data_IF_502527630499
#
_entry.id   IF_502527630499
#
_cell.length_a   1.000
_cell.length_b   1.000
_cell.length_c   1.000
_cell.angle_alpha   90.00
_cell.angle_beta   90.00
_cell.angle_gamma   90.00
#
_symmetry.space_group_name_H-M   'P 1'
#
loop_
_entity.id
_entity.type
_entity.pdbx_description
1 polymer ?
#
# COMPACT_ATOMS: atom_id res chain seq x y z
N UNK A 1 -4.01 -5.87 18.72
CA UNK A 1 -4.47 -5.53 17.46
C UNK A 1 -4.04 -6.34 16.78
N UNK A 2 -4.62 -7.00 15.35
CA UNK A 2 -3.87 -8.10 14.54
C UNK A 2 -3.40 -7.38 13.88
N UNK A 3 -2.29 -7.76 12.51
CA UNK A 3 -1.23 -7.36 11.69
C UNK A 3 -2.23 -6.47 10.84
N UNK A 4 -3.19 -6.88 10.43
CA UNK A 4 -4.22 -6.59 9.47
C UNK A 4 -4.57 -5.43 9.50
N UNK A 5 -4.87 -4.86 10.85
CA UNK A 5 -5.01 -3.68 11.54
C UNK A 5 -4.19 -2.23 11.22
N UNK A 6 -3.15 -2.96 11.27
CA UNK A 6 -1.90 -2.26 10.65
C UNK A 6 -1.59 -1.37 9.69
N UNK A 7 -1.81 -2.77 8.72
CA UNK A 7 -1.65 -2.59 7.35
C UNK A 7 -2.81 -1.86 6.64
N UNK A 8 -4.14 -2.18 7.21
CA UNK A 8 -5.20 -1.23 6.59
C UNK A 8 -5.19 0.23 7.09
N UNK A 9 -4.49 0.71 8.48
CA UNK A 9 -4.11 1.54 8.59
C UNK A 9 -3.05 3.08 7.92
N UNK A 10 -2.13 1.53 7.31
CA UNK A 10 -1.43 2.19 6.57
C UNK A 10 -2.09 2.96 5.55
N UNK A 11 -2.46 1.92 4.69
CA UNK A 11 -3.10 2.34 3.17
C UNK A 11 -3.87 3.30 3.54
N UNK A 12 -4.92 3.40 4.54
CA UNK A 12 -5.75 4.64 4.45
C UNK A 12 -5.18 5.67 4.99
N UNK A 13 -4.08 5.76 5.71
CA UNK A 13 -3.33 7.12 5.86
C UNK A 13 -2.71 7.45 4.56
N UNK A 14 -2.01 6.43 3.82
CA UNK A 14 -1.24 7.04 2.76
C UNK A 14 -2.52 7.63 1.67
N UNK A 15 -3.48 6.91 1.38
CA UNK A 15 -4.84 7.33 0.56
C UNK A 15 -5.10 8.74 0.92
N UNK A 16 -5.77 8.92 2.57
CA UNK A 16 -5.69 10.00 2.65
C UNK A 16 -4.59 11.74 2.78
N UNK A 17 -3.45 11.27 2.60
CA UNK A 17 -2.60 11.81 2.29
C UNK A 17 -2.51 12.55 1.09
N UNK A 18 -3.20 11.49 -0.18
CA UNK A 18 -2.83 11.79 -1.77
C UNK A 18 -4.31 12.69 -1.92
N UNK A 19 -5.56 12.02 -1.54
CA UNK A 19 -6.84 12.84 -1.71
C UNK A 19 -6.70 14.27 -0.85
N UNK A 20 -5.74 14.50 -0.07
CA UNK A 20 -5.81 15.90 0.97
C UNK A 20 -4.94 16.76 0.33
N UNK A 21 -3.77 15.93 -0.50
CA UNK A 21 -3.06 16.87 -1.49
C UNK A 21 -3.47 17.32 -2.83
N UNK A 22 -4.68 16.16 -3.46
CA UNK A 22 -5.54 16.84 -4.56
C UNK A 22 -6.38 17.70 -4.10
N UNK A 23 -6.95 17.60 -3.43
CA UNK A 23 -7.94 18.36 -2.79
C UNK A 23 -7.55 20.03 -2.42
N UNK A 24 -6.02 19.91 -1.35
CA UNK A 24 -5.60 21.24 -1.83
C UNK A 24 -4.99 22.35 -2.96
N UNK A 25 -4.69 20.96 -3.88
CA UNK A 25 -4.52 22.02 -5.60
C UNK A 25 -6.17 22.57 -6.14
N UNK A 26 -7.34 21.44 -5.85
CA UNK A 26 -8.56 21.83 -6.28
C UNK A 26 -8.57 23.34 -5.73
N UNK A 27 -8.77 23.38 -4.28
CA UNK A 27 -9.36 24.53 -3.49
C UNK A 27 -8.43 25.60 -4.20
N UNK A 28 -7.09 25.43 -4.43
CA UNK A 28 -6.19 26.53 -4.90
C UNK A 28 -6.70 27.66 -6.14
N UNK A 29 -6.99 26.72 -7.57
CA UNK A 29 -7.87 26.34 -8.13
C UNK A 29 -8.92 27.06 -8.37
N UNK A 30 -10.09 26.51 -7.11
CA UNK A 30 -11.52 27.26 -7.00
C UNK A 30 -11.32 28.77 -6.10
N UNK A 31 -10.33 28.94 -5.48
CA UNK A 31 -10.31 30.38 -4.45
C UNK A 31 -9.91 31.46 -6.26
N UNK A 32 -9.04 30.96 -6.83
CA UNK A 32 -8.55 32.04 -8.40
C UNK A 32 -9.81 32.04 -8.88
N UNK A 33 -10.39 31.38 -9.36
CA UNK A 33 -11.53 31.50 -10.20
C UNK A 33 -12.79 32.13 -9.22
N UNK A 34 -12.85 32.14 -8.08
CA UNK A 34 -14.24 33.56 -7.37
C UNK A 34 -13.59 34.52 -7.17
N UNK A 35 -11.73 34.36 -6.90
CA UNK A 35 -11.19 36.00 -6.82
C UNK A 35 -11.99 36.67 -8.30
N UNK A 36 -11.52 35.94 -9.57
CA UNK A 36 -11.81 36.75 -10.54
C UNK A 36 -13.22 37.23 -10.62
N UNK A 37 -13.74 35.90 -10.54
CA UNK A 37 -15.95 36.23 -10.86
C UNK A 37 -16.15 37.65 -9.68
N UNK A 38 -15.62 37.51 -8.37
CA UNK A 38 -15.90 38.72 -7.55
C UNK A 38 -15.21 40.04 -7.58
N UNK A 39 -13.91 40.04 -8.85
CA UNK A 39 -13.81 40.81 -9.12
C UNK A 39 -14.43 41.81 -10.65
N UNK A 40 -14.86 40.37 -11.25
CA UNK A 40 -16.14 40.90 -12.48
C UNK A 40 -17.14 41.60 -11.89
N UNK A 41 -17.66 41.18 -10.83
CA UNK A 41 -19.26 41.56 -10.40
C UNK A 41 -18.90 42.65 -9.95
N UNK A 42 -17.91 43.48 -9.19
CA UNK A 42 -17.80 44.67 -8.62
C UNK A 42 -17.53 45.53 -9.48
N UNK A 43 -17.27 45.28 -10.91
CA UNK A 43 -16.85 46.25 -11.94
C UNK A 43 -15.14 46.86 -11.26
N UNK A 44 -14.36 45.77 -10.72
CA UNK A 44 -13.17 46.43 -10.82
C UNK A 44 -12.45 45.83 -11.78
N UNK A 45 -11.30 46.79 -12.12
CA UNK A 45 -10.21 46.01 -13.33
C UNK A 45 -10.02 44.49 -13.00
N UNK A 46 -10.25 43.72 -14.18
CA UNK A 46 -9.52 42.40 -13.83
C UNK A 46 -8.64 42.19 -13.52
N UNK A 47 -8.19 41.58 -12.26
CA UNK A 47 -6.67 41.75 -11.67
C UNK A 47 -5.75 41.31 -12.62
N UNK A 48 -4.96 41.81 -13.86
CA UNK A 48 -4.25 41.49 -14.73
C UNK A 48 -3.98 40.22 -14.81
N UNK A 49 -4.34 39.35 -15.48
CA UNK A 49 -3.88 37.83 -15.63
C UNK A 49 -2.58 38.20 -16.08
N UNK A 50 -1.88 37.61 -14.67
CA UNK A 50 -0.37 36.82 -15.18
C UNK A 50 -0.15 36.54 -16.25
N UNK A 51 0.62 37.82 -17.08
CA UNK A 51 0.43 37.28 -18.79
C UNK A 51 0.72 35.83 -18.58
N UNK A 52 -0.30 35.52 -20.09
CA UNK A 52 -0.28 33.83 -19.94
C UNK A 52 1.63 33.74 -19.77
N UNK A 53 1.41 32.53 -18.88
CA UNK A 53 3.19 32.91 -18.47
C UNK A 53 3.72 31.97 -19.61
N UNK A 54 5.13 32.56 -20.57
CA UNK A 54 4.85 31.70 -21.78
C UNK A 54 5.71 30.45 -21.18
N UNK A 55 5.03 29.36 -21.79
CA UNK A 55 4.96 28.20 -21.30
C UNK A 55 6.70 27.96 -20.53
N UNK A 56 6.18 28.60 -18.66
CA UNK A 56 7.49 29.03 -18.49
C UNK A 56 8.32 27.63 -18.48
N UNK A 57 9.52 27.50 -18.72
CA UNK A 57 10.07 26.40 -19.34
C UNK A 57 10.44 25.65 -18.37
N UNK A 58 9.89 24.44 -18.13
CA UNK A 58 9.09 24.02 -16.98
C UNK A 58 10.19 23.72 -16.12
N UNK A 59 9.60 24.64 -15.05
CA UNK A 59 10.59 25.04 -13.37
C UNK A 59 11.50 23.36 -13.24
N UNK A 60 12.78 23.14 -13.49
CA UNK A 60 13.34 21.97 -12.99
C UNK A 60 13.02 21.66 -11.83
N UNK A 61 12.45 22.88 -10.55
CA UNK A 61 12.03 22.27 -9.10
C UNK A 61 10.65 21.02 -9.80
N UNK A 62 9.79 21.77 -10.30
CA UNK A 62 8.66 20.70 -10.70
C UNK A 62 8.59 19.59 -11.50
N UNK A 63 9.78 19.03 -12.00
CA UNK A 63 10.25 17.95 -12.78
C UNK A 63 10.83 17.38 -11.09
N UNK A 64 11.54 17.84 -10.34
CA UNK A 64 12.11 17.53 -9.55
C UNK A 64 11.22 17.09 -8.36
N UNK A 65 10.14 17.76 -8.41
CA UNK A 65 9.42 17.82 -6.84
C UNK A 65 8.03 16.65 -7.98
N UNK A 66 8.07 16.37 -9.24
CA UNK A 66 7.14 15.20 -9.41
C UNK A 66 7.71 13.65 -9.68
N UNK A 67 9.07 13.80 -9.86
CA UNK A 67 10.19 12.60 -9.78
C UNK A 67 10.13 12.20 -8.30
N UNK A 68 10.46 13.24 -7.12
CA UNK A 68 10.58 12.84 -5.27
C UNK A 68 8.63 11.88 -5.38
N UNK A 69 7.86 12.76 -5.41
CA UNK A 69 6.53 12.26 -5.36
C UNK A 69 6.46 10.74 -6.44
N UNK A 70 6.87 10.74 -7.41
CA UNK A 70 7.19 9.91 -8.10
C UNK A 70 7.67 8.28 -7.14
N UNK A 71 8.97 8.30 -6.51
CA UNK A 71 9.50 7.80 -5.95
C UNK A 71 9.02 7.47 -4.44
N UNK A 72 8.54 8.52 -4.10
CA UNK A 72 8.29 8.38 -2.60
C UNK A 72 6.71 7.46 -2.65
N UNK A 73 6.16 7.55 -3.66
CA UNK A 73 4.99 6.69 -4.25
C UNK A 73 5.26 5.24 -4.42
N UNK A 74 6.26 4.90 -5.21
CA UNK A 74 7.41 3.62 -5.55
C UNK A 74 8.09 3.09 -4.15
N UNK A 75 8.46 3.93 -3.19
CA UNK A 75 9.01 3.18 -2.22
C UNK A 75 8.12 2.64 -1.05
N UNK A 76 6.94 3.83 -0.85
CA UNK A 76 5.81 2.78 -0.22
C UNK A 76 5.35 1.59 -0.57
N UNK A 77 5.00 1.86 -1.90
CA UNK A 77 4.35 0.81 -2.62
C UNK A 77 5.35 -0.90 -2.81
N UNK A 78 6.52 -0.93 -2.53
CA UNK A 78 7.24 -1.64 -2.39
C UNK A 78 7.21 -2.02 -0.85
N UNK A 79 7.33 -1.16 0.11
CA UNK A 79 7.24 -1.27 1.34
C UNK A 79 6.36 -2.17 1.90
N UNK A 80 4.63 -1.63 1.37
CA UNK A 80 3.52 -2.35 1.72
C UNK A 80 3.77 -3.70 0.74
N UNK A 81 3.92 -3.83 -0.10
CA UNK A 81 4.45 -5.24 -1.02
C UNK A 81 4.89 -6.27 -0.07
N UNK A 82 6.29 -5.60 0.62
CA UNK A 82 6.98 -6.47 1.01
C UNK A 82 6.36 -6.87 2.55
N UNK A 83 5.91 -6.09 3.37
CA UNK A 83 5.11 -5.76 4.62
C UNK A 83 4.11 -6.97 4.28
N UNK A 84 3.07 -6.84 3.39
CA UNK A 84 2.29 -7.80 2.64
C UNK A 84 2.24 -9.38 2.64
N UNK A 85 4.00 -9.70 2.19
CA UNK A 85 4.46 -10.82 1.32
C UNK A 85 5.31 -11.05 3.09
N UNK A 86 5.58 -10.56 3.87
CA UNK A 86 6.06 -10.97 5.41
C UNK A 86 5.14 -11.80 5.80
N UNK A 87 3.53 -11.16 5.58
CA UNK A 87 2.02 -11.38 6.69
C UNK A 87 1.48 -12.08 6.23
N UNK A 88 2.35 -12.93 4.70
CA UNK A 88 1.35 -14.21 3.94
C UNK A 88 2.14 -15.25 4.25
N UNK A 89 3.00 -15.12 4.57
CA UNK A 89 4.49 -16.06 5.17
C UNK A 89 4.03 -16.70 6.41
N UNK A 90 3.44 -15.61 7.21
CA UNK A 90 3.06 -15.94 8.38
C UNK A 90 1.94 -16.43 9.03
N UNK A 91 1.25 -16.71 8.03
CA UNK A 91 0.16 -17.57 8.16
C UNK A 91 0.07 -18.34 9.31
N UNK A 92 -0.53 -19.04 10.23
CA UNK A 92 -0.41 -20.31 10.54
C UNK A 92 -1.44 -21.63 10.04
N UNK A 93 -0.64 -22.43 10.05
CA UNK A 93 -1.88 -23.38 9.08
C UNK A 93 -2.92 -23.81 10.03
N UNK A 94 -4.13 -23.40 9.38
CA UNK A 94 -5.36 -23.39 9.43
C UNK A 94 -5.80 -24.65 10.15
N UNK A 95 -6.53 -25.06 10.73
CA UNK A 95 -7.07 -26.63 12.07
C UNK A 95 -7.42 -27.34 10.68
N UNK A 96 -8.46 -26.65 9.55
CA UNK A 96 -8.89 -27.31 8.47
C UNK A 96 -8.22 -27.78 7.28
N UNK A 97 -6.87 -27.30 7.07
CA UNK A 97 -5.73 -27.61 6.41
C UNK A 97 -4.85 -28.71 6.72
N UNK A 98 -5.10 -28.89 8.20
CA UNK A 98 -4.30 -30.31 8.23
C UNK A 98 -5.04 -31.41 8.75
N UNK A 99 -6.65 -30.90 8.93
CA UNK A 99 -7.43 -32.47 9.14
C UNK A 99 -7.51 -32.73 7.37
N UNK A 100 -7.90 -31.64 6.68
CA UNK A 100 -7.47 -32.39 4.90
C UNK A 100 -6.34 -33.01 4.56
N UNK A 101 -4.84 -32.73 5.42
CA UNK A 101 -3.84 -33.23 4.92
C UNK A 101 -3.63 -34.70 5.57
N UNK A 102 -4.08 -34.80 6.49
CA UNK A 102 -4.41 -36.13 7.38
C UNK A 102 -5.53 -36.70 6.84
N UNK A 103 -6.48 -36.80 6.25
CA UNK A 103 -7.19 -37.02 5.64
C UNK A 103 -6.82 -38.07 3.93
N UNK A 104 -6.13 -36.96 3.59
CA UNK A 104 -5.44 -37.27 2.50
C UNK A 104 -4.20 -38.54 2.40
N UNK A 105 -3.54 -38.53 3.70
CA UNK A 105 -2.55 -39.13 4.24
C UNK A 105 -3.17 -40.32 4.58
N UNK A 106 -4.68 -40.53 5.20
CA UNK A 106 -5.24 -41.88 5.14
C UNK A 106 -5.67 -42.54 4.51
N UNK A 107 -5.92 -41.69 3.23
CA UNK A 107 -6.98 -42.74 2.12
C UNK A 107 -5.54 -42.53 1.07
N UNK A 108 -4.08 -42.28 1.45
CA UNK A 108 -3.04 -43.05 0.81
C UNK A 108 -2.30 -44.11 1.44
N UNK A 109 -2.73 -44.33 2.50
CA UNK A 109 -2.53 -45.99 3.73
C UNK A 109 -1.22 -45.47 4.25
N UNK A 110 -1.22 -44.64 4.50
CA UNK A 110 -0.65 -44.08 6.00
C UNK A 110 -0.67 -44.73 6.86
N UNK A 111 0.23 -44.72 8.03
CA UNK A 111 0.00 -45.61 9.65
C UNK A 111 -1.02 -45.03 10.25
N UNK A 112 -1.52 -45.16 10.94
CA UNK A 112 -2.35 -44.03 11.75
C UNK A 112 -1.55 -43.41 12.82
N UNK A 113 -0.34 -44.07 13.08
CA UNK A 113 0.68 -43.55 14.00
C UNK A 113 1.37 -42.66 13.43
N UNK A 114 1.93 -42.61 11.99
CA UNK A 114 2.02 -41.02 11.37
C UNK A 114 1.23 -39.94 11.48
N UNK A 115 -0.04 -40.49 11.11
CA UNK A 115 -1.22 -39.48 11.05
C UNK A 115 -1.04 -38.83 12.33
N UNK A 116 -1.47 -39.79 13.82
CA UNK A 116 -1.28 -38.97 14.95
C UNK A 116 -0.07 -37.87 15.45
N UNK A 117 1.21 -38.76 14.84
CA UNK A 117 2.72 -37.74 15.06
C UNK A 117 2.31 -36.47 14.22
N UNK A 118 1.59 -36.39 12.51
CA UNK A 118 1.30 -35.03 11.95
C UNK A 118 0.51 -34.26 12.74
N UNK A 119 -0.57 -34.34 13.39
CA UNK A 119 -1.52 -33.95 14.32
C UNK A 119 -0.75 -33.05 15.17
N UNK A 120 -0.02 -34.50 16.03
CA UNK A 120 0.09 -33.69 17.63
C UNK A 120 1.98 -32.90 17.11
N UNK A 121 2.39 -33.00 16.23
CA UNK A 121 3.37 -31.91 15.61
C UNK A 121 2.69 -30.55 15.23
N UNK A 122 1.78 -30.17 15.06
CA UNK A 122 1.16 -29.13 14.31
C UNK A 122 0.72 -28.56 15.49
N UNK A 123 1.21 -28.55 17.18
CA UNK A 123 0.86 -28.46 18.37
C UNK A 123 1.57 -27.22 18.29
N UNK A 124 3.18 -27.67 17.81
CA UNK A 124 4.50 -26.79 18.27
C UNK A 124 5.00 -25.83 17.12
N UNK A 125 4.24 -24.29 17.17
CA UNK A 125 4.30 -23.33 15.48
C UNK A 125 6.06 -23.08 16.06
N UNK A 126 6.90 -23.67 16.07
CA UNK A 126 8.40 -22.90 15.77
C UNK A 126 8.98 -23.63 14.73
N UNK A 127 8.17 -23.39 13.50
CA UNK A 127 9.13 -23.92 12.26
C UNK A 127 10.07 -22.83 12.12
N UNK A 128 11.16 -22.01 12.26
CA UNK A 128 11.97 -21.45 11.80
C UNK A 128 12.49 -21.10 10.21
N UNK A 129 11.35 -21.12 9.42
CA UNK A 129 11.80 -21.19 8.00
C UNK A 129 11.69 -19.90 7.50
N UNK A 130 13.57 -19.85 7.32
CA UNK A 130 13.85 -18.37 7.07
C UNK A 130 13.33 -18.03 5.90
N UNK A 131 13.08 -16.76 5.49
CA UNK A 131 12.07 -16.51 4.31
C UNK A 131 12.68 -16.77 2.99
N UNK A 132 12.06 -17.59 2.28
CA UNK A 132 11.61 -17.54 0.69
C UNK A 132 12.28 -16.55 -0.53
N UNK A 133 12.14 -15.34 0.08
CA UNK A 133 12.98 -14.19 -0.34
C UNK A 133 14.57 -14.38 -0.49
N UNK A 134 15.32 -14.77 0.42
CA UNK A 134 16.42 -15.20 0.33
C UNK A 134 16.92 -16.44 -0.29
N UNK A 135 16.51 -17.20 -1.20
CA UNK A 135 16.72 -18.50 -1.37
C UNK A 135 17.21 -18.27 -3.21
N UNK A 136 16.99 -17.21 -3.85
CA UNK A 136 17.05 -16.66 -5.26
C UNK A 136 18.29 -15.84 -5.27
N UNK A 137 19.14 -15.67 -4.00
CA UNK A 137 20.30 -14.79 -4.14
C UNK A 137 21.35 -16.24 -3.76
N UNK A 138 21.44 -17.26 -4.31
CA UNK A 138 22.46 -18.32 -4.16
C UNK A 138 22.52 -19.62 -4.91
#
# INVERSE_FOLDING_TARGET
MGPDIIILLMVLSAAAIIVWALFLRYKRQEMRHKERMTALEKGAELPAEPPEKPPVPWSPRVYLLRGLVWLFTGAGLSIFLLGLSLTIVSRPQTLEDRTWHAQNLRHNGATEEEIKQYLSQGQNPARNEFPAGFALIG
#
